data_IF_971596676528
#
_entry.id   IF_971596676528
#
_cell.length_a   1.000
_cell.length_b   1.000
_cell.length_c   1.000
_cell.angle_alpha   90.00
_cell.angle_beta   90.00
_cell.angle_gamma   90.00
#
_symmetry.space_group_name_H-M   'P 1'
#
loop_
_entity.id
_entity.type
_entity.pdbx_description
1 polymer ?
#
# COMPACT_ATOMS: atom_id res chain seq x y z
N UNK A 1 -7.20 28.23 -5.93
CA UNK A 1 -6.85 29.26 -7.02
C UNK A 1 -5.86 28.04 -8.11
N UNK A 2 -6.19 27.27 -8.92
CA UNK A 2 -5.81 26.29 -9.68
C UNK A 2 -4.43 26.85 -9.65
N UNK A 3 -3.34 25.93 -9.51
CA UNK A 3 -2.51 26.78 -10.39
C UNK A 3 -1.98 25.52 -12.00
N UNK A 4 -1.83 26.70 -12.43
CA UNK A 4 -1.94 25.61 -13.61
C UNK A 4 -0.55 24.79 -13.84
N UNK A 5 -0.44 23.58 -14.16
CA UNK A 5 0.40 22.56 -14.21
C UNK A 5 1.15 22.35 -15.89
N UNK A 6 2.19 23.48 -15.85
CA UNK A 6 2.54 23.20 -17.35
C UNK A 6 3.62 22.15 -17.90
N UNK A 7 3.59 21.31 -18.80
CA UNK A 7 4.46 20.67 -18.86
C UNK A 7 5.22 20.35 -20.12
N UNK A 8 6.51 20.91 -19.62
CA UNK A 8 7.83 22.01 -20.60
C UNK A 8 8.58 20.38 -20.20
N UNK A 9 8.85 20.17 -21.33
CA UNK A 9 10.21 18.41 -21.36
C UNK A 9 11.75 19.04 -20.39
N UNK A 10 11.46 18.41 -19.85
CA UNK A 10 12.92 18.18 -19.12
C UNK A 10 13.29 19.57 -17.78
N UNK A 11 11.64 19.77 -17.09
CA UNK A 11 12.16 20.95 -15.62
C UNK A 11 11.69 19.40 -14.73
N UNK A 12 12.23 19.89 -13.54
CA UNK A 12 11.61 19.35 -12.44
C UNK A 12 9.64 19.12 -12.04
N UNK A 13 9.26 18.00 -11.65
CA UNK A 13 7.46 18.31 -11.59
C UNK A 13 6.89 18.49 -10.48
N UNK A 14 8.40 18.92 -9.36
CA UNK A 14 8.25 19.42 -8.11
C UNK A 14 7.28 20.96 -8.55
N UNK A 15 6.06 21.67 -7.90
CA UNK A 15 5.30 23.06 -8.20
C UNK A 15 6.72 23.46 -7.02
N UNK A 16 6.66 24.97 -7.67
CA UNK A 16 7.38 26.34 -6.60
C UNK A 16 6.62 26.64 -5.55
N UNK A 17 6.44 25.77 -4.77
CA UNK A 17 5.16 26.03 -3.35
C UNK A 17 5.39 27.22 -3.30
N UNK A 18 6.54 28.05 -2.65
CA UNK A 18 6.80 29.00 -1.50
C UNK A 18 6.69 30.74 -2.58
N UNK A 19 6.86 29.97 -4.19
CA UNK A 19 6.32 30.84 -5.46
C UNK A 19 8.15 31.65 -5.30
N UNK A 20 9.22 31.14 -4.68
CA UNK A 20 10.83 31.95 -4.92
C UNK A 20 11.26 31.48 -6.22
N UNK A 21 10.82 31.16 -7.04
CA UNK A 21 11.38 30.74 -8.29
C UNK A 21 12.29 29.94 -8.62
N UNK A 22 12.39 28.81 -7.70
CA UNK A 22 12.84 27.86 -7.74
C UNK A 22 12.21 26.20 -6.97
N UNK A 23 12.88 25.29 -7.62
CA UNK A 23 12.46 24.43 -6.90
C UNK A 23 13.37 23.69 -5.72
N UNK A 24 12.87 23.87 -4.95
CA UNK A 24 13.85 23.34 -3.60
C UNK A 24 13.37 22.41 -2.23
N UNK A 25 14.09 21.94 -1.81
CA UNK A 25 13.23 21.65 0.37
C UNK A 25 12.74 22.65 0.77
N UNK A 26 12.66 23.82 0.20
CA UNK A 26 12.15 24.84 0.92
C UNK A 26 10.39 24.66 0.63
N UNK A 27 10.10 24.51 -0.96
CA UNK A 27 8.81 23.90 -1.48
C UNK A 27 8.27 22.55 -0.81
N UNK A 28 9.15 21.91 -0.24
CA UNK A 28 8.69 20.74 0.38
C UNK A 28 8.03 21.49 1.72
N UNK A 29 8.83 21.86 2.41
CA UNK A 29 8.65 22.49 3.83
C UNK A 29 7.78 23.36 3.81
N UNK A 30 7.35 23.81 2.67
CA UNK A 30 6.12 24.67 2.28
C UNK A 30 4.86 23.65 2.30
N UNK A 31 4.55 23.00 1.49
CA UNK A 31 4.18 21.95 1.18
C UNK A 31 3.53 21.58 2.53
N UNK A 32 4.41 20.84 3.07
CA UNK A 32 4.43 20.12 4.32
C UNK A 32 4.03 21.14 5.34
N UNK A 33 3.96 22.44 5.46
CA UNK A 33 3.24 23.56 6.46
C UNK A 33 2.47 23.90 5.96
N UNK A 34 1.71 23.81 4.67
CA UNK A 34 0.34 24.07 4.27
C UNK A 34 -0.17 22.80 4.76
N UNK A 35 -0.09 21.68 4.44
CA UNK A 35 -0.71 20.63 4.35
C UNK A 35 -0.80 20.27 5.96
N UNK A 36 0.14 20.41 6.77
CA UNK A 36 0.05 20.33 8.01
C UNK A 36 -0.82 21.94 8.69
N UNK A 37 -1.08 22.51 8.69
CA UNK A 37 -1.94 23.56 9.26
C UNK A 37 -3.32 23.58 8.43
N UNK A 38 -3.67 23.53 7.19
CA UNK A 38 -4.58 23.01 6.80
C UNK A 38 -5.23 21.92 6.70
N UNK A 39 -6.52 21.61 7.11
CA UNK A 39 -6.98 20.27 7.16
C UNK A 39 -7.41 20.03 5.95
N UNK A 40 -7.04 19.86 5.28
CA UNK A 40 -7.47 19.62 3.80
C UNK A 40 -8.66 19.72 3.17
N UNK A 41 -9.87 20.07 3.69
CA UNK A 41 -10.88 20.84 3.44
C UNK A 41 -10.90 21.75 2.83
N UNK A 42 -9.96 22.47 2.32
CA UNK A 42 -10.03 24.43 1.80
C UNK A 42 -8.99 23.73 0.58
N UNK A 43 -8.80 22.73 0.32
CA UNK A 43 -8.00 22.62 -1.15
C UNK A 43 -9.10 22.30 -2.47
N UNK A 44 -10.30 21.48 -2.01
CA UNK A 44 -11.21 21.05 -2.77
C UNK A 44 -12.67 21.36 -2.22
N UNK A 45 -12.62 22.45 -3.24
CA UNK A 45 -14.01 23.06 -2.55
C UNK A 45 -15.09 22.02 -3.58
N UNK A 46 -15.81 21.46 -3.00
CA UNK A 46 -16.93 20.06 -3.24
C UNK A 46 -17.89 21.10 -3.54
N UNK A 47 -17.80 22.14 -3.17
CA UNK A 47 -19.29 22.87 -3.43
C UNK A 47 -19.37 23.19 -4.83
N UNK A 48 -18.43 23.31 -5.52
CA UNK A 48 -18.09 23.86 -7.24
C UNK A 48 -18.12 22.33 -8.27
N UNK A 49 -18.37 20.86 -7.35
CA UNK A 49 -18.16 20.29 -7.99
C UNK A 49 -19.80 19.52 -8.38
N UNK A 50 -20.52 19.22 -9.62
CA UNK A 50 -21.81 18.58 -9.25
C UNK A 50 -21.15 17.17 -8.02
N UNK A 51 -22.27 16.41 -7.68
CA UNK A 51 -21.98 15.06 -6.88
C UNK A 51 -22.96 14.32 -7.47
N UNK A 52 -22.96 13.06 -7.50
CA UNK A 52 -23.58 12.20 -8.50
C UNK A 52 -23.59 10.81 -6.81
N UNK A 53 -24.68 9.79 -6.88
CA UNK A 53 -24.43 9.11 -5.80
C UNK A 53 -24.78 7.68 -6.46
N UNK A 54 -24.27 6.85 -5.88
CA UNK A 54 -23.97 5.57 -6.25
C UNK A 54 -25.91 5.05 -6.05
N UNK A 55 -26.29 5.21 -5.08
CA UNK A 55 -28.15 5.49 -5.45
C UNK A 55 -28.85 5.39 -6.95
N UNK A 56 -28.25 6.38 -7.75
CA UNK A 56 -28.82 6.83 -8.46
C UNK A 56 -28.53 5.70 -9.87
N UNK A 57 -27.60 4.72 -9.90
CA UNK A 57 -27.21 3.80 -10.77
C UNK A 57 -28.01 2.43 -10.26
N UNK A 58 -28.38 2.64 -9.06
CA UNK A 58 -29.40 1.25 -8.74
C UNK A 58 -28.47 0.88 -7.22
N UNK A 59 -27.22 0.65 -6.47
CA UNK A 59 -26.94 0.48 -5.50
C UNK A 59 -27.89 0.62 -3.98
N UNK A 60 -28.02 -0.92 -3.80
CA UNK A 60 -28.99 -0.94 -2.63
C UNK A 60 -28.13 -1.01 -0.95
N UNK A 61 -26.62 -1.53 -1.23
CA UNK A 61 -25.99 -1.10 -0.13
C UNK A 61 -26.99 -1.97 1.04
N UNK A 62 -27.56 -3.23 0.91
CA UNK A 62 -28.44 -3.79 2.51
C UNK A 62 -27.14 -4.94 2.94
N UNK A 63 -26.15 -4.91 2.22
CA UNK A 63 -25.67 -5.86 2.82
C UNK A 63 -25.46 -7.52 1.94
N UNK A 64 -26.46 -7.46 1.51
CA UNK A 64 -27.31 -8.61 0.71
C UNK A 64 -26.83 -8.48 -0.86
N UNK A 65 -27.51 -7.79 -1.55
CA UNK A 65 -27.64 -7.44 -3.09
C UNK A 65 -26.14 -7.25 -3.43
N UNK A 66 -25.69 -8.05 -4.37
CA UNK A 66 -24.44 -7.66 -4.91
C UNK A 66 -24.43 -6.36 -5.79
N UNK A 67 -24.02 -5.43 -5.53
CA UNK A 67 -23.68 -3.94 -6.18
C UNK A 67 -23.20 -3.14 -7.14
N UNK A 68 -22.30 -4.74 -7.05
CA UNK A 68 -21.32 -4.44 -7.86
C UNK A 68 -21.33 -3.71 -9.50
N UNK A 69 -22.28 -4.49 -10.25
CA UNK A 69 -22.31 -2.78 -11.64
C UNK A 69 -23.13 -1.80 -11.36
N UNK A 70 -23.97 -1.54 -10.27
CA UNK A 70 -24.36 -0.45 -9.60
C UNK A 70 -23.03 0.33 -9.57
N UNK A 71 -21.88 0.14 -8.67
CA UNK A 71 -21.62 0.89 -8.29
C UNK A 71 -20.01 1.12 -9.80
N UNK A 72 -20.15 0.37 -10.44
CA UNK A 72 -18.99 0.30 -11.33
C UNK A 72 -19.49 1.38 -12.44
N UNK A 73 -21.17 1.25 -12.49
CA UNK A 73 -21.58 2.54 -13.54
C UNK A 73 -21.70 3.73 -12.63
N UNK A 74 -21.78 3.92 -11.45
CA UNK A 74 -21.37 5.40 -11.14
C UNK A 74 -19.69 5.67 -11.10
N UNK A 75 -19.38 4.46 -10.68
CA UNK A 75 -17.28 4.83 -10.72
C UNK A 75 -17.06 5.43 -12.31
N UNK A 76 -17.51 5.00 -13.05
CA UNK A 76 -17.45 5.39 -14.47
C UNK A 76 -18.00 6.71 -14.95
N UNK A 77 -19.71 6.75 -14.37
CA UNK A 77 -20.01 8.26 -14.59
C UNK A 77 -19.52 9.40 -13.86
N UNK A 78 -18.91 9.04 -12.81
CA UNK A 78 -18.13 10.16 -12.16
C UNK A 78 -17.23 10.54 -12.75
N UNK A 79 -15.97 9.66 -12.85
CA UNK A 79 -14.83 9.81 -13.78
C UNK A 79 -15.10 10.15 -15.07
N UNK A 80 -15.93 9.97 -15.71
CA UNK A 80 -16.53 11.03 -17.25
C UNK A 80 -16.97 11.97 -17.26
N UNK A 81 -17.98 12.45 -15.87
CA UNK A 81 -18.50 13.76 -16.08
C UNK A 81 -17.78 14.90 -14.99
N UNK A 82 -16.77 13.78 -14.63
CA UNK A 82 -16.12 14.95 -13.61
C UNK A 82 -16.22 15.55 -12.14
N UNK A 83 -17.46 14.35 -11.70
CA UNK A 83 -17.68 14.86 -10.63
C UNK A 83 -17.75 14.08 -9.22
N UNK A 84 -18.08 14.52 -8.06
CA UNK A 84 -17.48 14.05 -6.71
C UNK A 84 -18.90 12.70 -6.76
N UNK A 85 -17.92 11.51 -6.45
CA UNK A 85 -18.68 9.83 -6.48
C UNK A 85 -18.98 10.13 -4.43
N UNK A 86 -20.29 10.11 -4.21
CA UNK A 86 -20.87 10.20 -2.73
C UNK A 86 -21.86 8.71 -3.10
N UNK A 87 -21.04 7.92 -1.50
CA UNK A 87 -21.51 6.93 -1.42
C UNK A 87 -22.05 6.56 -0.16
N UNK A 88 -24.08 6.63 0.14
CA UNK A 88 -24.64 6.54 1.41
C UNK A 88 -24.14 5.39 2.11
N UNK A 89 -24.68 5.61 3.59
CA UNK A 89 -24.27 5.00 4.58
C UNK A 89 -25.23 3.58 3.89
N UNK A 90 -24.44 2.42 4.55
CA UNK A 90 -25.32 1.17 4.12
C UNK A 90 -23.94 0.15 3.89
N UNK A 91 -23.52 -1.15 3.34
CA UNK A 91 -22.82 -2.04 3.03
C UNK A 91 -22.95 -2.54 2.16
N UNK A 92 -22.11 -2.18 0.78
CA UNK A 92 -22.31 -2.55 0.06
C UNK A 92 -21.17 -3.86 -0.82
N UNK A 93 -21.52 -4.68 -1.20
CA UNK A 93 -21.52 -5.87 -1.22
C UNK A 93 -20.81 -6.17 -2.59
N UNK A 94 -19.53 -6.41 -3.28
CA UNK A 94 -18.79 -6.38 -4.54
C UNK A 94 -17.78 -7.21 -4.58
N UNK A 95 -18.47 -7.96 -6.10
CA UNK A 95 -17.22 -9.09 -6.62
C UNK A 95 -16.20 -8.98 -7.53
N UNK A 96 -16.13 -7.71 -7.81
CA UNK A 96 -14.93 -7.14 -8.92
C UNK A 96 -14.17 -5.98 -8.18
N UNK A 97 -13.24 -5.48 -8.37
CA UNK A 97 -12.59 -4.47 -8.30
C UNK A 97 -13.10 -3.06 -8.88
N UNK A 98 -14.06 -2.12 -8.18
CA UNK A 98 -13.73 -0.69 -8.58
C UNK A 98 -12.85 0.21 -9.21
N UNK A 99 -12.82 0.60 -10.17
CA UNK A 99 -12.16 1.33 -10.74
C UNK A 99 -11.69 2.56 -10.42
N UNK A 100 -10.72 3.10 -9.89
CA UNK A 100 -10.23 4.47 -10.14
C UNK A 100 -9.48 4.91 -11.04
N UNK A 101 -9.81 6.15 -11.18
CA UNK A 101 -9.38 6.92 -12.43
C UNK A 101 -9.08 8.28 -11.93
N UNK A 102 -8.13 9.12 -13.10
CA UNK A 102 -7.50 10.68 -12.80
C UNK A 102 -8.94 11.84 -12.05
N UNK A 103 -8.36 12.41 -11.11
CA UNK A 103 -9.43 13.15 -10.75
C UNK A 103 -10.58 12.67 -9.98
N UNK A 104 -10.77 11.60 -9.38
CA UNK A 104 -11.62 10.98 -8.85
C UNK A 104 -11.58 11.26 -7.67
N UNK A 105 -12.79 12.01 -6.96
CA UNK A 105 -13.07 12.35 -5.52
C UNK A 105 -14.33 10.60 -5.29
N UNK A 106 -14.15 10.32 -4.20
CA UNK A 106 -15.17 9.31 -3.75
C UNK A 106 -15.12 9.20 -2.36
N UNK A 107 -16.44 9.19 -1.90
CA UNK A 107 -16.65 9.34 -0.08
C UNK A 107 -17.83 9.11 0.19
N UNK A 108 -17.75 8.74 1.61
CA UNK A 108 -19.77 8.37 2.26
C UNK A 108 -19.94 8.90 3.47
N UNK A 109 -20.31 8.34 4.79
CA UNK A 109 -20.74 9.18 5.57
C UNK A 109 -20.19 8.38 7.01
N UNK A 110 -18.47 8.20 6.67
CA UNK A 110 -17.86 7.52 7.44
C UNK A 110 -17.73 6.20 7.75
N UNK A 111 -17.56 5.36 9.29
CA UNK A 111 -18.20 4.29 9.17
C UNK A 111 -19.18 3.87 8.92
N UNK A 112 -20.01 4.47 8.42
CA UNK A 112 -21.89 3.53 8.20
C UNK A 112 -21.61 3.28 6.77
N UNK A 113 -20.38 3.76 6.15
CA UNK A 113 -20.99 3.87 4.46
C UNK A 113 -19.60 2.65 4.75
N UNK A 114 -19.89 1.25 3.63
CA UNK A 114 -19.25 0.35 4.20
C UNK A 114 -18.96 -0.43 2.16
N UNK A 115 -18.04 -0.18 1.40
CA UNK A 115 -17.61 -1.03 0.61
C UNK A 115 -17.53 -2.86 0.99
N UNK A 116 -17.71 -4.00 0.81
CA UNK A 116 -17.40 -5.07 1.77
C UNK A 116 -17.15 -6.00 0.43
N UNK A 117 -15.61 -6.91 -0.23
CA UNK A 117 -15.62 -7.77 -0.77
C UNK A 117 -16.59 -9.08 -0.89
N UNK A 118 -16.97 -9.83 -1.52
CA UNK A 118 -17.96 -10.82 -1.01
C UNK A 118 -16.34 -11.83 -0.62
N UNK A 119 -16.88 -12.92 -0.44
CA UNK A 119 -15.97 -13.63 0.52
C UNK A 119 -15.18 -14.41 -0.36
N UNK A 120 -13.73 -14.58 -0.39
CA UNK A 120 -12.76 -15.10 -1.28
C UNK A 120 -13.42 -16.76 -1.61
N UNK A 121 -13.15 -17.57 -2.99
CA UNK A 121 -12.91 -18.82 -2.71
C UNK A 121 -11.47 -19.09 -3.77
N UNK A 122 -11.18 -19.87 -3.70
CA UNK A 122 -10.22 -20.54 -4.56
C UNK A 122 -9.96 -21.70 -5.05
N UNK A 123 -9.54 -22.46 -6.23
CA UNK A 123 -9.63 -23.63 -6.18
C UNK A 123 -7.85 -24.11 -6.90
N UNK A 124 -7.66 -24.97 -7.18
CA UNK A 124 -6.13 -25.31 -7.60
C UNK A 124 -6.54 -26.00 -9.34
N UNK A 125 -5.52 -25.13 -10.03
CA UNK A 125 -5.05 -25.53 -11.78
C UNK A 125 -4.89 -27.47 -11.16
N UNK A 126 -5.79 -27.79 -12.42
CA UNK A 126 -5.68 -29.56 -12.11
C UNK A 126 -5.04 -29.87 -13.87
N UNK A 127 -4.67 -28.65 -14.78
CA UNK A 127 -4.10 -29.04 -16.21
C UNK A 127 -3.66 -27.27 -15.84
N UNK A 128 -1.90 -27.89 -16.95
CA UNK A 128 -1.97 -26.31 -17.15
C UNK A 128 -2.40 -25.35 -18.15
N UNK A 129 -2.18 -24.31 -17.55
CA UNK A 129 -2.94 -23.36 -18.45
C UNK A 129 -2.28 -22.25 -19.12
N UNK A 130 -2.63 -22.51 -20.07
CA UNK A 130 -1.49 -21.78 -21.49
C UNK A 130 -1.91 -20.72 -21.75
N UNK A 131 -0.45 -19.85 -22.35
CA UNK A 131 -1.00 -18.79 -21.85
C UNK A 131 -1.84 -17.84 -22.53
N UNK A 132 -2.24 -18.46 -23.74
CA UNK A 132 -3.00 -17.72 -24.55
C UNK A 132 -4.74 -18.41 -24.33
N UNK A 133 -4.72 -19.74 -23.53
CA UNK A 133 -5.78 -19.83 -23.44
C UNK A 133 -7.12 -19.20 -22.16
N UNK A 134 -8.12 -18.87 -22.26
CA UNK A 134 -9.69 -18.35 -21.57
C UNK A 134 -10.17 -19.25 -20.50
N UNK A 135 -9.42 -20.75 -20.55
CA UNK A 135 -10.54 -21.81 -20.21
C UNK A 135 -9.18 -22.48 -18.94
N UNK A 136 -9.89 -22.26 -17.58
CA UNK A 136 -8.83 -23.27 -16.70
C UNK A 136 -9.93 -24.21 -16.13
N UNK A 137 -8.87 -25.44 -16.29
CA UNK A 137 -9.59 -26.40 -15.36
C UNK A 137 -9.08 -27.01 -13.98
N UNK A 138 -9.81 -26.73 -12.58
CA UNK A 138 -9.90 -26.65 -11.34
C UNK A 138 -10.06 -28.19 -10.79
N UNK A 139 -9.55 -28.18 -9.58
CA UNK A 139 -10.00 -29.46 -8.32
C UNK A 139 -11.77 -29.44 -8.21
N UNK A 140 -11.94 -27.93 -8.40
CA UNK A 140 -13.15 -27.99 -8.02
C UNK A 140 -13.89 -26.03 -8.51
N UNK A 141 -15.11 -25.98 -8.26
CA UNK A 141 -15.75 -24.88 -8.80
C UNK A 141 -16.58 -24.12 -7.53
N UNK A 142 -16.26 -25.09 -6.79
CA UNK A 142 -17.66 -24.48 -5.71
C UNK A 142 -17.50 -23.21 -5.35
N UNK A 143 -18.09 -22.35 -5.39
CA UNK A 143 -18.63 -20.96 -4.52
C UNK A 143 -18.30 -19.51 -5.93
N UNK A 144 -17.36 -20.37 -7.14
CA UNK A 144 -17.13 -19.66 -8.32
C UNK A 144 -18.54 -19.37 -8.93
N UNK A 145 -18.89 -17.93 -9.45
CA UNK A 145 -19.99 -17.32 -10.05
C UNK A 145 -19.80 -16.45 -11.28
N UNK A 146 -20.56 -16.59 -11.90
CA UNK A 146 -20.32 -15.70 -13.94
C UNK A 146 -20.38 -14.69 -12.69
N UNK A 147 -19.15 -13.86 -13.05
CA UNK A 147 -19.11 -11.91 -13.15
C UNK A 147 -18.10 -12.04 -11.86
N UNK A 148 -17.61 -13.08 -10.95
CA UNK A 148 -16.35 -12.73 -10.32
C UNK A 148 -15.19 -12.86 -10.84
N UNK A 149 -14.33 -11.27 -10.46
CA UNK A 149 -12.95 -11.57 -10.82
C UNK A 149 -12.21 -12.75 -10.31
N UNK A 150 -11.27 -12.67 -10.77
CA UNK A 150 -9.97 -13.90 -10.71
C UNK A 150 -8.81 -13.81 -11.07
N UNK A 151 -8.16 -14.12 -10.12
CA UNK A 151 -6.54 -13.95 -10.23
C UNK A 151 -5.85 -15.34 -10.05
N UNK A 152 -4.81 -15.68 -10.62
CA UNK A 152 -4.33 -16.92 -10.40
C UNK A 152 -2.44 -15.98 -9.44
N UNK A 153 -2.49 -17.31 -8.75
CA UNK A 153 -1.21 -17.08 -7.95
C UNK A 153 -0.30 -18.08 -8.73
N UNK A 154 1.43 -17.93 -8.69
CA UNK A 154 2.11 -18.74 -8.75
C UNK A 154 2.19 -20.10 -7.76
N UNK A 155 2.70 -21.33 -8.80
CA UNK A 155 2.20 -22.56 -8.53
C UNK A 155 2.33 -23.11 -6.91
N UNK A 156 2.93 -22.28 -5.91
CA UNK A 156 3.09 -23.05 -4.66
C UNK A 156 2.14 -22.85 -3.27
N UNK A 157 0.88 -22.11 -3.70
CA UNK A 157 0.11 -21.78 -2.67
C UNK A 157 0.85 -21.11 -1.31
N UNK A 158 1.97 -21.54 -1.36
CA UNK A 158 2.90 -21.05 -0.05
C UNK A 158 3.20 -19.88 0.02
N UNK A 159 2.11 -19.12 -0.24
CA UNK A 159 2.58 -17.50 0.20
C UNK A 159 2.77 -17.38 1.54
N UNK A 160 3.80 -18.13 2.36
CA UNK A 160 3.81 -18.59 3.77
C UNK A 160 5.00 -18.04 4.23
N UNK A 161 6.17 -17.67 2.89
CA UNK A 161 7.24 -16.86 3.00
C UNK A 161 7.57 -15.51 1.90
N UNK A 162 7.83 -14.55 2.94
CA UNK A 162 7.31 -13.43 2.65
C UNK A 162 8.29 -12.92 0.93
N UNK A 163 8.72 -14.02 0.34
CA UNK A 163 9.12 -14.18 -0.86
C UNK A 163 8.18 -14.63 -1.71
N UNK A 164 7.34 -15.07 -1.59
CA UNK A 164 6.45 -16.04 -2.42
C UNK A 164 5.20 -15.65 -2.65
N UNK A 165 4.68 -14.53 -2.35
CA UNK A 165 3.17 -13.52 -2.99
C UNK A 165 3.65 -13.87 -4.29
N UNK A 166 2.65 -14.25 -4.56
CA UNK A 166 2.45 -13.89 -6.15
C UNK A 166 2.36 -12.88 -6.96
N UNK A 167 3.48 -12.81 -7.56
CA UNK A 167 4.43 -11.63 -8.65
C UNK A 167 3.05 -11.59 -9.38
N UNK A 168 2.30 -12.54 -10.15
CA UNK A 168 1.35 -12.80 -11.03
C UNK A 168 0.16 -12.05 -10.50
N UNK A 169 -0.16 -11.22 -11.33
CA UNK A 169 -1.53 -10.23 -10.91
C UNK A 169 -2.24 -10.56 -12.51
N UNK A 170 -2.50 -11.50 -12.75
CA UNK A 170 -3.40 -11.73 -13.91
C UNK A 170 -4.51 -12.04 -13.91
N UNK A 171 -5.45 -10.97 -14.23
CA UNK A 171 -6.72 -10.86 -13.85
C UNK A 171 -7.73 -10.88 -14.86
N UNK A 172 -8.99 -11.73 -14.76
CA UNK A 172 -10.33 -12.12 -15.79
C UNK A 172 -11.41 -12.03 -14.77
N UNK A 173 -12.38 -11.95 -15.70
CA UNK A 173 -13.74 -12.19 -15.20
C UNK A 173 -14.37 -13.19 -15.61
N UNK A 174 -15.15 -14.22 -14.67
CA UNK A 174 -15.76 -15.17 -15.33
C UNK A 174 -16.72 -15.18 -15.77
N UNK A 175 -16.81 -15.48 -17.23
CA UNK A 175 -18.10 -15.07 -18.30
C UNK A 175 -19.03 -16.87 -18.17
N UNK A 176 -18.25 -18.04 -18.04
CA UNK A 176 -18.91 -19.39 -17.97
C UNK A 176 -17.99 -20.30 -17.14
N UNK A 177 -18.86 -21.26 -16.44
CA UNK A 177 -18.61 -22.52 -15.32
C UNK A 177 -18.92 -23.65 -15.66
N UNK A 178 -18.41 -24.85 -16.38
CA UNK A 178 -18.97 -25.59 -16.71
C UNK A 178 -18.42 -26.96 -15.79
N UNK A 179 -19.73 -27.29 -14.41
CA UNK A 179 -19.71 -28.05 -13.72
C UNK A 179 -18.70 -29.31 -13.83
N UNK A 180 -19.71 -30.01 -15.09
CA UNK A 180 -19.22 -31.76 -15.66
C UNK A 180 -17.51 -31.88 -15.67
N UNK A 181 -16.88 -30.59 -16.13
CA UNK A 181 -15.88 -30.76 -16.44
C UNK A 181 -14.57 -30.05 -15.38
N UNK A 182 -15.29 -29.30 -14.54
CA UNK A 182 -14.74 -27.91 -13.06
C UNK A 182 -13.86 -27.41 -14.10
N UNK A 183 -14.47 -26.51 -15.24
CA UNK A 183 -13.64 -25.20 -16.27
C UNK A 183 -14.72 -24.01 -15.70
N UNK A 184 -13.41 -23.29 -16.05
CA UNK A 184 -13.52 -22.00 -15.48
C UNK A 184 -13.40 -21.02 -16.87
N UNK A 185 -14.33 -20.75 -17.17
CA UNK A 185 -13.92 -19.71 -18.89
C UNK A 185 -13.83 -18.15 -18.70
N UNK A 186 -13.19 -17.53 -18.99
CA UNK A 186 -13.08 -15.70 -18.35
C UNK A 186 -13.33 -15.10 -19.86
N UNK A 187 -13.56 -13.79 -19.66
CA UNK A 187 -13.63 -12.77 -20.81
C UNK A 187 -12.59 -12.78 -21.94
N UNK A 188 -11.36 -13.19 -21.39
CA UNK A 188 -10.32 -13.07 -22.07
C UNK A 188 -8.96 -13.92 -21.15
N UNK A 189 -7.80 -14.53 -22.26
CA UNK A 189 -6.90 -15.06 -21.19
C UNK A 189 -6.45 -14.37 -20.13
N UNK A 190 -5.76 -14.82 -18.92
CA UNK A 190 -5.73 -14.62 -17.70
C UNK A 190 -3.94 -14.00 -17.80
N UNK A 191 -3.36 -14.02 -18.86
CA UNK A 191 -2.20 -13.56 -19.35
C UNK A 191 -1.97 -12.16 -20.17
N UNK A 192 -2.63 -11.35 -20.12
CA UNK A 192 -3.01 -10.17 -19.68
C UNK A 192 -1.89 -9.40 -18.45
N UNK A 193 -0.93 -8.40 -19.51
CA UNK A 193 -0.14 -7.50 -18.45
C UNK A 193 -1.07 -6.49 -18.05
N UNK A 194 -2.18 -6.45 -17.15
CA UNK A 194 -2.99 -6.07 -16.48
C UNK A 194 -2.20 -6.03 -15.13
N UNK A 195 -0.94 -6.16 -14.65
CA UNK A 195 -0.21 -6.55 -13.10
C UNK A 195 1.10 -6.50 -13.82
N UNK A 196 1.96 -5.99 -12.57
CA UNK A 196 2.67 -5.01 -12.30
C UNK A 196 4.36 -6.34 -12.95
N UNK A 197 3.87 -7.27 -13.43
CA UNK A 197 5.12 -8.50 -13.57
C UNK A 197 4.48 -8.92 -15.21
N UNK A 198 3.48 -9.20 -15.52
CA UNK A 198 2.95 -9.84 -16.70
C UNK A 198 3.76 -9.93 -17.63
N UNK A 199 4.16 -11.43 -17.79
CA UNK A 199 4.98 -12.47 -18.70
C UNK A 199 4.06 -12.82 -19.06
N UNK A 200 3.47 -12.92 -20.60
CA UNK A 200 2.90 -14.06 -21.18
C UNK A 200 3.84 -15.52 -20.89
N UNK A 201 2.57 -16.02 -20.03
CA UNK A 201 3.57 -17.82 -19.58
C UNK A 201 2.21 -18.54 -19.40
N UNK A 202 2.66 -19.98 -19.37
CA UNK A 202 1.84 -20.38 -18.71
C UNK A 202 1.72 -20.92 -17.94
N UNK A 203 0.79 -21.18 -17.06
CA UNK A 203 0.47 -20.93 -15.95
C UNK A 203 0.71 -22.82 -15.70
N UNK A 204 1.13 -23.33 -14.34
CA UNK A 204 1.53 -24.40 -14.09
C UNK A 204 -0.11 -25.28 -13.21
N UNK A 205 0.07 -26.56 -13.01
CA UNK A 205 -0.79 -26.89 -12.39
C UNK A 205 -0.26 -27.06 -11.17
N UNK A 206 -0.80 -26.86 -9.91
CA UNK A 206 -1.05 -26.20 -8.39
C UNK A 206 -1.49 -24.87 -8.66
N UNK A 207 -1.38 -24.03 -9.15
CA UNK A 207 -1.06 -22.74 -9.10
C UNK A 207 -2.83 -22.20 -8.82
N UNK A 208 -2.93 -21.31 -8.30
CA UNK A 208 -4.37 -21.50 -7.26
C UNK A 208 -4.78 -19.98 -8.17
N UNK A 209 -6.34 -20.12 -8.49
CA UNK A 209 -6.85 -19.63 -8.77
C UNK A 209 -7.87 -19.36 -7.69
N UNK A 210 -8.00 -17.45 -7.78
CA UNK A 210 -8.70 -16.92 -6.27
C UNK A 210 -9.65 -15.86 -6.83
N UNK A 211 -10.55 -15.75 -6.06
CA UNK A 211 -11.33 -14.58 -6.13
C UNK A 211 -11.12 -13.55 -5.78
N UNK A 212 -10.10 -13.64 -5.02
CA UNK A 212 -8.90 -12.32 -4.08
C UNK A 212 -8.90 -11.06 -5.17
N UNK A 213 -9.49 -10.07 -4.82
CA UNK A 213 -8.67 -8.55 -6.02
C UNK A 213 -8.87 -7.54 -4.50
N UNK A 214 -8.37 -6.63 -5.06
CA UNK A 214 -8.11 -5.00 -4.31
C UNK A 214 -9.95 -4.59 -4.82
N UNK A 215 -10.40 -4.05 -3.53
CA UNK A 215 -11.33 -3.05 -3.73
C UNK A 215 -11.75 -2.02 -4.63
N UNK A 216 -10.86 -1.10 -4.07
CA UNK A 216 -10.77 0.37 -5.16
C UNK A 216 -9.52 -0.30 -5.83
N UNK A 217 -9.15 0.10 -7.17
CA UNK A 217 -7.98 -0.05 -7.94
C UNK A 217 -8.04 0.69 -9.17
N UNK A 218 -6.64 1.00 -9.46
CA UNK A 218 -6.30 1.99 -10.60
C UNK A 218 -5.43 0.73 -11.42
N UNK A 219 -5.62 0.51 -12.93
CA UNK A 219 -5.18 -0.23 -13.46
C UNK A 219 -3.75 0.40 -14.45
N UNK A 220 -2.45 -0.60 -14.60
CA UNK A 220 -1.56 -0.27 -15.19
C UNK A 220 -0.86 0.17 -16.00
N UNK A 221 -1.98 0.40 -17.55
CA UNK A 221 -2.40 0.68 -18.73
C UNK A 221 -3.23 2.06 -18.84
N UNK A 222 -3.81 2.61 -17.29
CA UNK A 222 -3.99 3.90 -17.51
C UNK A 222 -3.61 4.66 -16.22
N UNK A 223 -3.78 5.93 -16.87
CA UNK A 223 -3.20 7.04 -16.00
C UNK A 223 -4.29 7.51 -14.76
N UNK A 224 -3.53 7.20 -13.57
CA UNK A 224 -4.41 7.72 -12.20
C UNK A 224 -3.94 8.68 -11.73
N UNK A 225 -4.31 9.68 -11.29
CA UNK A 225 -3.27 11.11 -10.66
C UNK A 225 -4.41 11.93 -10.13
N UNK A 226 -3.81 11.98 -8.19
CA UNK A 226 -5.08 12.93 -7.80
C UNK A 226 -6.32 12.39 -7.54
N UNK A 227 -6.01 11.06 -6.80
CA UNK A 227 -7.35 10.38 -6.11
C UNK A 227 -7.79 11.15 -5.06
N UNK A 228 -9.23 11.34 -4.58
CA UNK A 228 -9.28 11.64 -3.23
C UNK A 228 -10.09 10.59 -2.37
N UNK A 229 -10.23 9.78 -1.69
CA UNK A 229 -10.75 8.70 -1.00
C UNK A 229 -11.13 9.08 0.72
N UNK A 230 -12.21 9.22 0.72
CA UNK A 230 -12.52 9.83 2.36
C UNK A 230 -13.69 9.18 2.76
N UNK A 231 -14.27 9.16 4.23
CA UNK A 231 -15.16 9.40 5.29
C UNK A 231 -15.58 7.67 4.46
N UNK A 232 -15.15 6.93 4.62
CA UNK A 232 -15.61 5.17 4.01
C UNK A 232 -15.03 4.28 4.74
N UNK A 233 -15.86 3.13 4.64
CA UNK A 233 -15.26 2.05 5.01
C UNK A 233 -14.60 0.54 4.01
N UNK A 234 -13.41 0.26 3.84
CA UNK A 234 -13.66 -0.76 3.01
C UNK A 234 -13.13 -2.01 3.80
N UNK A 235 -13.76 -2.97 3.53
CA UNK A 235 -13.90 -4.51 4.17
C UNK A 235 -13.44 -5.55 3.50
N UNK A 236 -11.85 -5.85 3.49
CA UNK A 236 -11.69 -7.09 2.59
C UNK A 236 -12.25 -8.32 2.34
N UNK A 237 -12.84 -8.37 3.87
CA UNK A 237 -13.70 -9.40 4.34
C UNK A 237 -12.97 -10.72 4.22
N UNK A 238 -11.25 -11.00 4.39
CA UNK A 238 -10.06 -12.00 4.19
C UNK A 238 -10.64 -13.11 4.55
N UNK A 239 -10.68 -14.53 4.20
CA UNK A 239 -10.83 -15.77 4.85
C UNK A 239 -9.66 -16.50 5.30
N UNK A 240 -10.09 -16.94 6.33
CA UNK A 240 -8.76 -17.88 6.58
C UNK A 240 -7.80 -18.34 5.73
N UNK A 241 -6.80 -18.68 5.54
CA UNK A 241 -6.17 -19.45 4.52
C UNK A 241 -6.15 -18.72 3.24
N UNK A 242 -6.51 -17.58 3.03
CA UNK A 242 -7.29 -16.78 1.44
C UNK A 242 -5.32 -16.80 1.03
N UNK A 243 -5.41 -16.74 -0.48
CA UNK A 243 -3.85 -16.89 -0.98
C UNK A 243 -4.28 -15.82 -0.89
N UNK A 244 -2.88 -14.84 -0.76
CA UNK A 244 -1.99 -13.22 -0.94
C UNK A 244 -1.81 -13.05 -2.48
N UNK A 245 -1.81 -12.27 -2.79
CA UNK A 245 -0.92 -11.44 -3.84
C UNK A 245 -0.77 -10.04 -3.61
N UNK A 246 0.10 -10.01 -3.99
CA UNK A 246 0.36 -8.43 -4.59
C UNK A 246 -0.44 -7.36 -4.54
N UNK A 247 -1.66 -7.59 -5.64
CA UNK A 247 -2.48 -6.78 -5.99
C UNK A 247 -4.02 -6.89 -5.35
N UNK A 248 -3.85 -7.67 -3.85
CA UNK A 248 -4.87 -7.67 -3.25
C UNK A 248 -5.32 -6.87 -2.14
N UNK A 249 -4.51 -5.64 -1.91
CA UNK A 249 -4.95 -4.51 -0.92
C UNK A 249 -6.32 -4.03 -0.95
N UNK A 250 -6.95 -3.56 -0.12
CA UNK A 250 -8.34 -3.04 -0.21
C UNK A 250 -7.77 -1.82 -0.83
N UNK A 251 -6.97 -0.64 -1.17
CA UNK A 251 -6.37 0.38 -2.28
C UNK A 251 -5.30 -0.16 -2.67
N UNK A 252 -5.53 -0.49 -4.35
CA UNK A 252 -3.87 -0.81 -4.82
C UNK A 252 -3.73 0.15 -6.21
N UNK A 253 -3.04 1.18 -6.50
CA UNK A 253 -2.84 1.65 -7.07
C UNK A 253 -1.48 1.34 -7.74
N UNK A 254 -2.05 0.31 -9.45
CA UNK A 254 -1.05 0.06 -10.22
C UNK A 254 -0.07 0.97 -10.70
N UNK A 255 1.32 1.05 -11.03
CA UNK A 255 2.10 1.65 -11.47
C UNK A 255 1.87 1.19 -13.04
N UNK A 256 2.21 2.31 -13.90
CA UNK A 256 1.90 2.48 -15.28
C UNK A 256 3.42 1.40 -15.69
N UNK A 257 2.81 0.68 -16.14
CA UNK A 257 3.91 -0.37 -17.08
C UNK A 257 3.55 -0.31 -18.57
N UNK A 258 4.47 0.42 -19.54
CA UNK A 258 4.66 0.23 -20.73
C UNK A 258 5.85 -1.08 -20.91
N UNK A 259 5.00 -1.83 -21.38
CA UNK A 259 6.07 -3.33 -21.05
C UNK A 259 6.97 -3.86 -21.63
N UNK A 260 8.39 -3.98 -21.00
CA UNK A 260 9.46 -4.90 -21.22
C UNK A 260 10.67 -5.02 -20.27
N UNK A 261 10.41 -6.46 -19.46
CA UNK A 261 11.34 -6.70 -18.51
C UNK A 261 12.68 -6.08 -18.54
N UNK A 262 13.02 -6.28 -19.86
CA UNK A 262 14.44 -5.54 -19.85
C UNK A 262 14.74 -4.38 -19.73
N UNK A 263 14.08 -3.31 -19.88
CA UNK A 263 14.03 -1.73 -20.21
C UNK A 263 12.61 -1.31 -19.57
N UNK A 264 12.81 -1.77 -18.37
CA UNK A 264 11.62 -1.23 -17.29
C UNK A 264 11.86 0.74 -16.95
N UNK A 265 11.77 1.44 -17.98
CA UNK A 265 11.58 2.63 -17.23
C UNK A 265 10.14 2.85 -17.13
N UNK A 266 9.96 2.57 -14.96
CA UNK A 266 8.84 2.67 -14.87
C UNK A 266 8.31 3.89 -15.34
N UNK A 267 7.37 4.28 -16.17
CA UNK A 267 6.70 5.69 -15.83
C UNK A 267 5.63 5.44 -15.65
N UNK A 268 5.11 5.59 -14.37
CA UNK A 268 4.06 5.44 -13.67
C UNK A 268 3.57 6.82 -13.70
N UNK A 269 2.33 6.77 -14.49
CA UNK A 269 1.29 8.11 -14.07
C UNK A 269 0.63 8.25 -13.05
N UNK A 270 0.72 7.48 -12.16
CA UNK A 270 -0.12 7.11 -10.79
C UNK A 270 0.76 7.79 -9.16
N UNK A 271 -0.12 9.07 -9.44
CA UNK A 271 0.49 9.85 -8.18
C UNK A 271 -0.49 11.11 -7.58
N UNK A 272 0.23 11.52 -6.43
CA UNK A 272 -0.65 12.63 -5.90
C UNK A 272 -2.07 12.14 -5.57
N UNK A 273 -1.95 11.11 -5.01
CA UNK A 273 -3.47 10.22 -4.18
C UNK A 273 -3.82 10.67 -2.56
N UNK A 274 -4.74 11.22 -2.05
CA UNK A 274 -5.24 11.38 -0.89
C UNK A 274 -6.28 10.32 -0.17
N UNK A 275 -5.95 9.63 1.35
CA UNK A 275 -6.74 8.71 1.39
C UNK A 275 -6.85 9.32 3.08
N UNK A 276 -7.64 9.44 3.62
CA UNK A 276 -8.11 10.85 4.62
C UNK A 276 -9.39 9.74 5.53
N UNK A 277 -9.67 9.81 6.61
CA UNK A 277 -10.62 9.79 7.70
C UNK A 277 -11.22 8.44 6.98
N UNK A 278 -10.22 7.45 6.72
CA UNK A 278 -11.38 5.83 5.75
C UNK A 278 -10.72 5.03 7.07
N UNK A 279 -11.73 4.21 7.11
CA UNK A 279 -11.23 2.42 8.01
C UNK A 279 -11.34 1.63 7.13
N UNK A 280 -10.24 0.84 6.97
CA UNK A 280 -9.62 0.02 6.18
C UNK A 280 -9.02 -1.35 6.55
N UNK A 281 -10.12 -2.12 6.81
CA UNK A 281 -10.30 -3.37 7.51
C UNK A 281 -9.68 -5.03 6.65
N UNK A 282 -9.52 -6.15 7.13
CA UNK A 282 -9.61 -7.44 6.42
C UNK A 282 -8.80 -7.55 5.23
N UNK A 283 -7.97 -6.92 5.03
CA UNK A 283 -7.12 -6.51 3.89
C UNK A 283 -6.83 -8.05 3.22
N UNK A 284 -6.49 -8.79 2.09
CA UNK A 284 -6.36 -10.05 1.83
C UNK A 284 -4.33 -9.77 1.77
N UNK A 285 -4.08 -8.39 1.46
CA UNK A 285 -2.88 -8.25 1.50
C UNK A 285 -2.15 -7.05 1.84
N UNK A 286 -1.88 -5.94 1.66
CA UNK A 286 -1.76 -4.52 2.32
C UNK A 286 -2.92 -3.63 2.41
N UNK A 287 -3.53 -2.99 3.57
CA UNK A 287 -4.58 -1.72 3.62
C UNK A 287 -4.22 -1.43 2.65
N UNK A 288 -3.44 -0.47 2.12
CA UNK A 288 -2.80 0.39 0.89
C UNK A 288 -1.84 0.53 0.52
N UNK A 289 -1.68 0.06 -0.93
CA UNK A 289 -0.45 0.04 -1.67
C UNK A 289 -0.42 0.76 -3.09
N UNK A 290 0.68 1.62 -2.84
CA UNK A 290 0.47 2.45 -3.85
C UNK A 290 2.09 2.30 -4.58
N UNK A 291 1.99 1.95 -5.46
CA UNK A 291 3.17 1.42 -6.24
C UNK A 291 3.58 2.53 -7.94
N UNK A 292 3.09 3.50 -7.78
CA UNK A 292 3.34 4.98 -8.41
C UNK A 292 4.76 5.62 -8.09
N UNK A 293 4.53 6.76 -8.72
CA UNK A 293 5.89 7.86 -8.66
C UNK A 293 5.75 8.56 -7.29
N UNK A 294 4.71 7.91 -6.07
CA UNK A 294 4.66 8.72 -5.10
C UNK A 294 3.23 10.00 -5.54
N UNK A 295 3.52 10.93 -4.06
CA UNK A 295 2.75 11.82 -3.77
C UNK A 295 1.05 11.23 -2.99
N UNK A 296 1.72 10.07 -2.16
CA UNK A 296 0.79 9.78 -1.40
C UNK A 296 0.17 10.44 0.24
N UNK A 297 -0.86 10.92 0.21
CA UNK A 297 -1.05 11.51 1.70
C UNK A 297 -2.01 10.48 2.32
N UNK A 298 -1.98 9.74 3.76
CA UNK A 298 -2.92 8.73 4.30
C UNK A 298 -2.66 9.43 5.59
N UNK A 299 -4.09 9.93 5.66
CA UNK A 299 -4.44 11.05 7.21
C UNK A 299 -5.88 10.75 7.89
N UNK A 300 -5.27 10.27 8.73
CA UNK A 300 -6.28 9.95 10.31
C UNK A 300 -7.39 8.60 9.98
N UNK A 301 -6.45 7.88 9.70
CA UNK A 301 -6.99 6.26 8.57
C UNK A 301 -7.31 5.11 9.75
N UNK A 302 -7.73 4.29 9.89
CA UNK A 302 -7.91 3.04 10.84
C UNK A 302 -7.60 1.88 9.77
N UNK A 303 -6.52 1.62 9.80
CA UNK A 303 -5.93 0.37 9.13
C UNK A 303 -5.86 -0.83 9.98
N UNK A 304 -6.61 -1.83 9.73
CA UNK A 304 -6.88 -3.23 10.82
C UNK A 304 -6.60 -4.38 10.19
N UNK A 305 -5.99 -5.44 10.60
CA UNK A 305 -6.01 -6.83 10.40
C UNK A 305 -5.53 -6.89 8.61
N UNK A 306 -4.89 -6.36 8.25
CA UNK A 306 -3.89 -6.19 6.86
C UNK A 306 -3.64 -8.10 7.09
N UNK A 307 -3.50 -8.75 5.54
CA UNK A 307 -2.73 -9.69 6.00
C UNK A 307 -0.50 -9.08 5.84
N UNK A 308 -0.45 -8.36 5.23
CA UNK A 308 0.78 -8.19 4.97
C UNK A 308 0.97 -6.63 5.61
N UNK A 309 1.20 -5.59 4.86
CA UNK A 309 1.27 -4.15 5.08
C UNK A 309 0.38 -3.04 5.89
N UNK A 310 -0.01 -2.06 6.77
CA UNK A 310 -0.67 -1.57 6.73
C UNK A 310 -0.97 -0.32 5.42
N UNK A 311 0.35 0.42 5.27
CA UNK A 311 0.56 1.06 4.13
C UNK A 311 1.90 0.79 3.53
N UNK A 312 1.94 0.55 2.09
CA UNK A 312 2.94 0.01 1.37
C UNK A 312 3.30 0.82 0.38
N UNK A 313 4.28 1.62 0.18
CA UNK A 313 4.88 2.53 -0.32
C UNK A 313 5.81 2.11 -1.77
N UNK A 314 5.63 1.99 -3.12
CA UNK A 314 6.09 1.04 -4.30
C UNK A 314 7.53 1.72 -4.68
N UNK A 315 7.41 0.97 -5.94
CA UNK A 315 8.90 1.14 -6.33
C UNK A 315 9.15 2.49 -6.97
N UNK A 316 10.32 2.93 -6.48
CA UNK A 316 11.05 4.26 -7.17
C UNK A 316 9.57 5.42 -6.65
N UNK A 317 9.95 5.48 -5.18
CA UNK A 317 7.94 6.40 -4.67
C UNK A 317 8.80 7.37 -3.77
N UNK A 318 8.28 8.53 -4.04
CA UNK A 318 8.60 10.05 -3.48
C UNK A 318 7.54 11.05 -3.15
N UNK A 319 8.04 11.51 -2.31
CA UNK A 319 6.74 12.27 -1.00
C UNK A 319 5.45 11.65 -0.78
N UNK A 320 6.00 11.13 0.18
CA UNK A 320 4.61 10.41 0.73
C UNK A 320 4.40 11.13 2.33
N UNK A 321 3.47 11.84 2.87
CA UNK A 321 3.40 12.05 4.11
C UNK A 321 2.07 10.92 4.99
N UNK A 322 2.36 10.29 5.76
CA UNK A 322 1.17 8.84 6.50
C UNK A 322 1.19 9.76 7.69
N UNK A 323 0.02 10.33 8.51
CA UNK A 323 0.16 10.95 9.34
C UNK A 323 -1.25 10.65 10.39
N UNK A 324 -1.31 10.52 11.63
CA UNK A 324 -2.45 10.50 12.63
C UNK A 324 -3.33 9.36 12.31
N UNK A 325 -2.47 8.37 11.98
CA UNK A 325 -3.22 6.64 11.63
C UNK A 325 -3.60 6.14 12.39
N UNK A 326 -4.25 5.00 12.75
CA UNK A 326 -4.43 3.99 13.80
C UNK A 326 -3.95 2.56 12.81
N UNK A 327 -2.78 2.10 12.65
CA UNK A 327 -2.43 0.95 12.20
C UNK A 327 -2.11 -0.09 13.27
N UNK A 328 -2.87 -1.52 13.10
CA UNK A 328 -3.59 -2.46 13.71
C UNK A 328 -3.00 -4.01 12.86
N UNK A 329 -2.03 -4.59 12.82
CA UNK A 329 -1.34 -5.60 11.89
C UNK A 329 -2.02 -7.15 13.22
N UNK A 330 -1.77 -8.00 12.33
CA UNK A 330 -2.24 -9.27 12.76
C UNK A 330 -1.00 -10.32 13.54
N UNK A 331 0.32 -9.43 14.24
CA UNK A 331 1.44 -10.29 14.65
C UNK A 331 2.25 -11.27 13.48
N UNK A 332 1.29 -11.50 12.26
CA UNK A 332 1.95 -12.51 11.65
C UNK A 332 3.18 -12.14 10.86
N UNK A 333 3.13 -11.08 9.92
CA UNK A 333 3.70 -10.63 8.77
C UNK A 333 3.47 -9.22 8.66
N UNK A 334 4.39 -8.26 8.18
CA UNK A 334 4.27 -7.01 7.01
C UNK A 334 4.46 -5.97 8.57
N UNK A 335 4.81 -4.91 7.95
CA UNK A 335 4.85 -3.43 8.83
C UNK A 335 3.71 -2.61 8.51
N UNK A 336 3.57 -1.56 10.18
CA UNK A 336 2.80 -1.10 9.77
C UNK A 336 3.21 0.44 8.74
N UNK A 337 4.21 0.37 8.38
CA UNK A 337 4.59 1.12 7.05
C UNK A 337 5.65 0.53 6.12
N UNK A 338 5.41 0.08 5.27
CA UNK A 338 6.62 -0.71 4.42
C UNK A 338 7.31 0.59 3.29
N UNK A 339 8.42 0.30 2.86
CA UNK A 339 8.91 1.18 2.40
C UNK A 339 9.97 0.10 1.06
N UNK A 340 8.81 -0.27 0.34
CA UNK A 340 9.65 -0.82 -0.93
C UNK A 340 10.49 0.27 -1.59
N UNK A 341 10.85 -0.41 -2.74
CA UNK A 341 12.12 -0.05 -3.24
C UNK A 341 12.28 1.48 -3.74
N UNK A 342 13.89 2.22 -3.12
CA UNK A 342 13.68 3.88 -3.45
C UNK A 342 13.17 4.88 -2.92
N UNK A 343 12.08 4.38 -1.76
CA UNK A 343 11.16 5.39 -1.18
C UNK A 343 12.41 6.68 -0.46
N UNK A 344 11.91 7.75 -1.23
CA UNK A 344 12.74 9.71 -0.88
C UNK A 344 11.38 10.03 0.14
N UNK A 345 11.72 11.27 0.50
CA UNK A 345 11.10 12.31 1.10
C UNK A 345 9.48 11.63 1.71
N UNK A 346 9.85 10.50 2.22
CA UNK A 346 8.36 10.34 3.01
C UNK A 346 8.35 10.64 4.53
N UNK A 347 7.37 11.34 5.18
CA UNK A 347 6.95 11.54 6.26
C UNK A 347 6.09 10.87 6.93
N UNK A 348 6.42 10.12 7.73
CA UNK A 348 5.62 9.13 8.88
C UNK A 348 5.35 9.91 10.37
N UNK A 349 4.32 10.35 10.82
CA UNK A 349 4.31 11.92 11.47
C UNK A 349 3.06 11.41 12.36
N UNK A 350 3.35 10.96 13.61
CA UNK A 350 2.19 10.82 14.76
C UNK A 350 1.05 9.53 14.55
N UNK A 351 1.51 8.88 14.36
CA UNK A 351 0.95 7.77 13.78
C UNK A 351 0.72 6.52 15.19
N UNK A 352 -0.27 5.25 15.27
CA UNK A 352 -0.22 4.39 16.32
C UNK A 352 -0.45 3.36 15.51
N UNK A 353 1.09 2.83 15.26
CA UNK A 353 1.16 1.28 14.77
C UNK A 353 1.41 0.38 15.93
N UNK A 354 0.75 -0.83 15.72
CA UNK A 354 0.54 -1.67 16.50
C UNK A 354 0.70 -3.48 16.28
N UNK A 355 1.06 -4.47 16.61
CA UNK A 355 0.86 -6.29 16.00
C UNK A 355 0.98 -6.01 15.01
N UNK A 356 2.41 -5.73 13.92
CA UNK A 356 3.00 -6.04 13.06
C UNK A 356 4.32 -6.31 13.51
N UNK A 357 5.01 -7.53 12.31
CA UNK A 357 6.01 -7.83 12.83
C UNK A 357 7.36 -7.04 12.92
N UNK A 358 6.85 -5.71 11.88
CA UNK A 358 7.75 -4.53 11.54
C UNK A 358 7.18 -3.25 12.10
N UNK A 359 7.74 -2.43 12.52
CA UNK A 359 7.00 -1.16 12.88
C UNK A 359 6.86 -0.53 11.70
N UNK A 360 8.61 0.10 10.91
CA UNK A 360 8.48 0.53 9.91
C UNK A 360 9.87 -0.48 9.14
N UNK A 361 9.76 -0.94 7.92
CA UNK A 361 10.77 -1.47 7.30
C UNK A 361 10.65 -1.16 5.89
N UNK A 362 12.13 -1.69 5.00
CA UNK A 362 12.50 -1.74 3.57
C UNK A 362 12.33 -2.54 3.10
N UNK A 363 12.33 -3.00 2.01
CA UNK A 363 12.71 -4.11 0.83
C UNK A 363 14.34 -4.94 0.81
N UNK A 364 14.60 -6.18 0.82
CA UNK A 364 15.91 -6.93 0.50
C UNK A 364 16.55 -5.64 -0.65
N UNK A 365 16.17 -5.59 -1.52
CA UNK A 365 16.89 -5.02 -2.63
C UNK A 365 16.53 -3.49 -2.92
N UNK A 366 16.56 -2.89 -2.32
CA UNK A 366 16.33 -1.47 -2.50
C UNK A 366 17.66 -0.41 -2.73
N UNK A 367 17.75 0.17 -3.69
CA UNK A 367 18.68 1.20 -3.65
C UNK A 367 17.68 2.24 -2.78
N UNK A 368 18.87 2.55 -2.47
CA UNK A 368 18.62 3.28 -1.14
C UNK A 368 17.51 4.67 -1.17
N UNK A 369 16.59 4.30 -0.78
CA UNK A 369 15.75 5.84 -0.49
C UNK A 369 16.42 7.18 0.25
N UNK A 370 16.11 8.24 0.27
CA UNK A 370 17.06 9.56 0.60
C UNK A 370 16.05 10.57 1.46
N UNK A 371 16.45 10.97 2.20
CA UNK A 371 15.68 11.65 3.27
C UNK A 371 14.32 11.65 3.62
N UNK A 372 14.37 10.13 4.32
CA UNK A 372 13.06 9.94 4.84
C UNK A 372 12.54 10.31 6.78
N UNK A 373 11.79 10.62 7.17
CA UNK A 373 11.24 11.55 8.60
C UNK A 373 10.32 9.97 8.83
N UNK A 374 10.75 10.25 10.20
CA UNK A 374 9.63 9.12 10.91
C UNK A 374 10.03 9.50 12.56
N UNK A 375 8.57 10.40 12.83
CA UNK A 375 8.76 10.88 14.34
C UNK A 375 7.57 10.88 15.10
N UNK A 376 7.47 11.03 15.94
CA UNK A 376 6.33 11.58 16.74
C UNK A 376 4.72 10.03 17.18
N UNK A 377 5.68 9.35 16.53
CA UNK A 377 4.55 7.30 16.36
C UNK A 377 5.09 7.09 17.50
N UNK A 378 3.65 6.32 18.10
CA UNK A 378 3.58 5.10 19.07
C UNK A 378 3.71 3.67 18.49
N UNK A 379 4.66 3.41 18.67
CA UNK A 379 4.70 1.25 18.37
C UNK A 379 4.47 0.64 19.75
N UNK A 380 3.60 -0.14 19.70
CA UNK A 380 3.50 -1.19 20.55
C UNK A 380 3.40 -2.66 19.79
N UNK A 381 4.04 -3.31 20.40
CA UNK A 381 3.85 -5.29 20.45
C UNK A 381 4.22 -5.34 18.96
N UNK A 382 5.41 -5.08 18.70
CA UNK A 382 5.89 -4.85 17.46
C UNK A 382 6.63 -6.43 18.02
N UNK A 383 6.89 -7.44 16.90
CA UNK A 383 7.28 -8.59 17.22
C UNK A 383 8.63 -8.97 16.40
N UNK A 384 9.44 -8.25 15.65
CA UNK A 384 10.66 -8.20 15.03
C UNK A 384 11.53 -6.94 15.33
N UNK A 385 11.72 -6.12 14.43
CA UNK A 385 12.37 -4.79 14.62
C UNK A 385 11.25 -3.11 14.36
N UNK A 386 11.35 -2.76 15.92
CA UNK A 386 10.21 -1.75 15.33
C UNK A 386 10.52 -0.88 13.90
N UNK A 387 12.42 -0.50 13.82
CA UNK A 387 12.61 0.51 12.35
C UNK A 387 13.64 -0.63 12.03
N UNK A 388 13.47 -1.09 10.83
CA UNK A 388 14.22 -1.95 9.44
C UNK A 388 14.93 -1.56 8.99
N UNK A 389 16.15 -0.98 8.50
CA UNK A 389 16.56 -0.67 7.20
C UNK A 389 17.98 -1.42 6.87
N UNK A 390 18.04 -3.13 6.78
CA UNK A 390 18.80 -3.60 6.27
C UNK A 390 19.29 -3.70 5.03
N UNK A 391 18.12 -3.28 4.05
CA UNK A 391 18.20 -4.06 2.95
C UNK A 391 19.02 -3.24 1.93
N UNK A 392 19.38 -1.79 2.17
CA UNK A 392 20.62 -1.18 1.65
C UNK A 392 22.06 -1.89 1.15
N UNK A 393 22.58 -1.75 0.15
CA UNK A 393 23.66 -2.59 -0.45
C UNK A 393 25.52 -1.35 -0.41
N UNK A 394 26.12 -1.76 -0.33
CA UNK A 394 27.28 -1.23 -0.56
C UNK A 394 27.83 -0.35 -1.82
N UNK A 395 26.76 -1.03 -2.83
CA UNK A 395 26.65 -0.05 -4.04
C UNK A 395 25.32 0.90 -4.34
N UNK A 396 24.08 0.50 -3.19
CA UNK A 396 23.11 1.21 -3.44
C UNK A 396 22.72 1.32 -1.54
N UNK A 397 23.87 2.96 -1.23
CA UNK A 397 23.49 3.07 -0.03
C UNK A 397 22.31 4.04 0.49
N UNK A 398 21.36 4.23 1.60
CA UNK A 398 19.94 4.56 1.97
C UNK A 398 20.96 6.31 2.34
N UNK A 399 20.00 6.75 2.85
CA UNK A 399 20.68 8.16 2.87
C UNK A 399 19.70 9.67 3.74
N UNK A 400 20.05 9.93 4.39
CA UNK A 400 18.92 11.12 5.12
C UNK A 400 18.00 10.35 5.84
N UNK A 401 18.16 9.69 7.02
CA UNK A 401 17.41 8.93 7.42
C UNK A 401 17.30 9.51 8.81
N UNK A 402 15.88 10.19 9.27
CA UNK A 402 16.03 10.71 10.78
C UNK A 402 14.46 9.95 10.81
N UNK A 403 15.12 9.09 12.27
CA UNK A 403 14.19 8.70 13.24
C UNK A 403 13.90 9.40 14.69
N UNK A 404 13.03 10.02 15.16
CA UNK A 404 12.89 11.11 16.12
C UNK A 404 11.91 11.05 16.38
N UNK A 405 12.11 11.33 18.27
CA UNK A 405 10.36 11.78 19.23
C UNK A 405 9.26 10.38 19.26
N UNK A 406 9.95 9.16 18.63
CA UNK A 406 9.12 8.22 18.97
C UNK A 406 8.80 7.16 20.25
N UNK A 407 8.36 6.73 20.57
CA UNK A 407 7.51 6.41 21.41
C UNK A 407 7.16 4.38 21.30
N UNK A 408 7.85 3.58 22.38
CA UNK A 408 8.08 2.00 21.73
C UNK A 408 7.42 1.69 23.62
N UNK A 409 6.64 0.41 23.32
CA UNK A 409 6.16 0.36 24.41
C UNK A 409 5.75 -1.42 23.81
N UNK A 410 6.35 -2.46 25.08
CA UNK A 410 6.56 -3.62 24.73
C UNK A 410 7.28 -4.45 23.65
N UNK A 411 8.70 -3.61 23.93
CA UNK A 411 9.61 -3.89 22.64
C UNK A 411 10.28 -5.30 22.61
N UNK A 412 9.67 -6.05 21.74
CA UNK A 412 10.43 -7.54 22.10
C UNK A 412 11.30 -8.08 21.05
N UNK A 413 12.12 -7.48 20.68
CA UNK A 413 13.33 -7.68 19.79
C UNK A 413 14.13 -6.32 19.33
N UNK A 414 15.05 -5.97 18.74
CA UNK A 414 15.93 -4.91 18.31
C UNK A 414 14.81 -3.22 18.22
N UNK A 415 15.40 -1.97 18.31
CA UNK A 415 14.59 -1.33 18.39
C UNK A 415 15.02 0.16 16.83
N UNK A 416 16.07 -0.52 16.47
CA UNK A 416 16.97 0.03 15.19
C UNK A 416 17.76 -0.64 14.28
N UNK A 417 17.89 -1.43 13.55
CA UNK A 417 18.41 -1.88 12.71
C UNK A 417 18.34 -1.45 11.62
N UNK A 418 19.66 -0.81 11.31
CA UNK A 418 20.66 -0.21 9.57
C UNK A 418 21.83 -0.87 9.13
N UNK A 419 21.84 -0.78 7.77
CA UNK A 419 22.80 -1.40 7.00
C UNK A 419 23.13 -0.74 5.62
N UNK A 420 24.13 0.11 5.66
CA UNK A 420 24.97 0.49 4.32
C UNK A 420 23.91 2.19 4.79
N UNK A 421 23.57 2.63 5.46
CA UNK A 421 22.96 4.23 5.68
C UNK A 421 24.11 5.07 5.93
N UNK A 422 23.96 6.02 4.91
CA UNK A 422 24.57 7.17 5.50
C UNK A 422 23.81 8.55 5.57
N UNK A 423 24.07 9.20 6.90
CA UNK A 423 23.85 10.53 7.27
C UNK A 423 22.05 10.24 7.99
N UNK A 424 22.34 9.77 9.01
CA UNK A 424 21.27 8.63 9.51
C UNK A 424 21.58 9.60 11.34
N UNK A 425 20.34 10.15 11.15
CA UNK A 425 19.29 10.92 12.69
C UNK A 425 18.68 10.04 13.31
N UNK A 426 19.07 8.81 14.93
CA UNK A 426 18.16 8.23 15.56
C UNK A 426 18.33 8.73 16.57
N UNK A 427 17.21 9.77 17.41
CA UNK A 427 17.07 11.02 17.99
C UNK A 427 16.12 10.93 19.13
N UNK A 428 16.31 11.43 20.56
CA UNK A 428 14.88 11.48 21.31
C UNK A 428 13.58 10.58 21.39
N UNK A 429 14.32 9.09 20.68
CA UNK A 429 12.95 7.64 20.51
C UNK A 429 13.10 7.30 22.36
N UNK A 430 11.94 7.04 22.81
CA UNK A 430 11.74 6.26 24.28
C UNK A 430 10.91 5.33 23.56
N UNK A 431 11.88 4.54 24.61
CA UNK A 431 11.40 2.91 25.13
C UNK A 431 10.78 2.90 26.50
N UNK A 432 9.72 2.94 26.68
CA UNK A 432 8.30 2.57 27.95
C UNK A 432 8.70 1.32 28.86
N UNK A 433 8.73 0.12 27.64
CA UNK A 433 8.75 -1.27 28.39
C UNK A 433 9.34 -1.83 27.25
N UNK A 434 9.81 -3.25 28.09
CA UNK A 434 10.75 -4.44 27.42
C UNK A 434 10.30 -5.28 27.63
N UNK A 435 9.58 -6.21 26.72
CA UNK A 435 8.93 -7.33 27.10
C UNK A 435 9.98 -8.46 27.17
N UNK A 436 10.88 -8.74 25.85
CA UNK A 436 12.13 -9.24 26.26
C UNK A 436 13.38 -9.07 25.59
N UNK A 437 14.21 -8.64 26.74
CA UNK A 437 15.67 -7.94 26.27
C UNK A 437 16.05 -8.08 25.36
N UNK A 438 16.60 -7.73 24.04
CA UNK A 438 17.48 -7.81 22.76
C UNK A 438 19.04 -8.09 23.37
N UNK A 439 19.28 -8.72 22.30
CA UNK A 439 21.00 -8.84 22.59
C UNK A 439 21.49 -7.40 22.02
N UNK A 440 21.04 -6.87 20.83
CA UNK A 440 21.27 -5.61 20.33
C UNK A 440 20.41 -5.02 20.35
N UNK A 441 20.24 -4.07 21.24
CA UNK A 441 19.01 -3.10 20.93
C UNK A 441 18.64 -1.94 19.86
N UNK A 442 20.20 -1.46 18.92
CA UNK A 442 20.42 -0.73 18.44
C UNK A 442 21.50 -1.35 17.12
N UNK A 443 21.40 -1.47 16.10
CA UNK A 443 22.17 -2.21 15.27
C UNK A 443 22.62 -1.07 13.84
N UNK A 444 23.96 -1.34 13.77
CA UNK A 444 23.89 -0.03 12.61
C UNK A 444 25.30 -0.49 11.84
N UNK A 445 25.34 -1.12 11.06
CA UNK A 445 26.99 -1.88 10.20
C UNK A 445 27.09 -1.00 9.05
N UNK A 446 28.30 -1.38 8.23
CA UNK A 446 28.41 -0.59 7.01
C UNK A 446 27.71 0.56 6.73
N UNK A 447 27.47 2.08 7.51
CA UNK A 447 27.21 3.04 7.79
C UNK A 447 27.82 3.58 8.19
N UNK A 448 27.67 5.00 7.46
CA UNK A 448 27.91 6.45 8.10
C UNK A 448 27.77 7.81 7.84
N UNK A 449 28.07 8.81 8.49
CA UNK A 449 27.82 9.53 9.18
C UNK A 449 26.38 9.47 10.13
N UNK A 450 26.47 8.52 11.22
CA UNK A 450 24.95 7.99 11.95
C UNK A 450 25.61 9.14 13.16
N UNK A 451 24.28 9.26 13.51
CA UNK A 451 24.00 10.33 14.99
C UNK A 451 23.29 9.48 15.69
N UNK A 452 23.76 8.82 17.16
CA UNK A 452 22.42 8.56 17.63
C UNK A 452 22.53 9.45 19.20
N UNK A 453 21.51 9.72 19.76
CA UNK A 453 21.64 10.70 20.54
C UNK A 453 20.34 11.06 21.76
N UNK A 454 20.19 11.19 22.72
CA UNK A 454 19.10 12.10 23.46
C UNK A 454 17.61 10.61 23.88
N UNK A 455 17.77 9.23 23.06
CA UNK A 455 17.55 8.57 23.53
C UNK A 455 17.18 7.61 24.88
N UNK A 456 15.93 7.90 25.10
CA UNK A 456 15.92 6.58 26.48
C UNK A 456 15.11 5.52 26.77
N UNK A 457 16.02 4.81 27.50
CA UNK A 457 15.76 3.58 27.91
C UNK A 457 14.87 2.99 29.26
N UNK A 458 14.35 2.17 29.01
CA UNK A 458 13.74 1.76 30.30
C UNK A 458 14.59 1.81 31.42
N UNK A 459 14.60 1.77 33.17
CA UNK A 459 15.45 1.76 33.86
C UNK A 459 15.48 0.40 34.03
N UNK A 460 16.78 -0.13 34.14
CA UNK A 460 16.86 -1.40 34.47
C UNK A 460 16.91 -2.55 33.03
N UNK A 461 16.70 -1.93 31.94
CA UNK A 461 17.31 -2.36 30.90
C UNK A 461 18.66 -2.07 30.97
N UNK A 462 19.32 -3.66 31.22
CA UNK A 462 20.62 -4.13 30.73
C UNK A 462 21.39 -4.38 29.78
N UNK A 463 21.69 -3.09 28.92
CA UNK A 463 21.89 -3.52 27.53
C UNK A 463 23.13 -3.83 27.51
N UNK A 464 24.05 -4.79 27.45
CA UNK A 464 25.66 -4.25 27.29
C UNK A 464 26.40 -3.96 25.90
N UNK A 465 25.46 -3.99 25.68
CA UNK A 465 25.96 -2.57 24.07
C UNK A 465 24.72 -2.84 23.13
N UNK A 466 24.16 -0.84 23.68
CA UNK A 466 23.28 -0.53 23.03
C UNK A 466 23.09 -0.21 21.99
N UNK A 467 24.69 0.06 21.61
CA UNK A 467 24.37 0.08 19.51
C UNK A 467 25.64 -1.22 19.45
N UNK A 468 25.14 -1.92 18.24
CA UNK A 468 26.56 -2.68 17.35
C UNK A 468 26.56 -1.71 16.28
N UNK A 469 28.08 -1.21 16.06
CA UNK A 469 28.40 -0.51 15.12
C UNK A 469 29.86 -1.44 14.67
N UNK A 470 29.64 -1.80 13.09
CA UNK A 470 30.69 -2.17 12.41
C UNK A 470 30.77 -1.46 11.20
N UNK A 471 32.35 -1.31 10.82
CA UNK A 471 32.68 -0.44 9.72
C UNK A 471 31.95 0.77 9.68
N UNK A 472 31.46 1.48 11.02
CA UNK A 472 30.52 3.11 11.01
C UNK A 472 31.43 4.14 11.80
N UNK A 473 31.32 4.96 10.34
CA UNK A 473 32.12 6.33 11.38
C UNK A 473 31.46 7.24 11.67
N UNK A 474 31.91 8.65 12.46
CA UNK A 474 31.20 9.42 13.10
C UNK A 474 30.24 8.95 14.06
N UNK A 475 30.36 8.07 14.24
CA UNK A 475 29.13 7.47 15.53
C UNK A 475 29.19 8.52 16.72
N UNK A 476 28.29 9.08 17.46
CA UNK A 476 27.88 9.70 18.62
C UNK A 476 26.65 9.93 19.27
#
# INVERSE_FOLDING_TARGET
MMLPFHTAKGQSIYPDVNADGRTSIGDVTALIQYLLTHDGSEGFDASLRGQISVKDYGAVGDGVVDDTEAMEKAFDAAARMHVSLYIPAGTYIIRRPLTLKSGMEVYGDGNATIIKKKPAVWHKLTQVLAADSNVATVDGIDGYEVGDAMYISDSSGNLTNGNGAARDCSYGVITAIDSVNNTVTFASSLNHAAGHYGAVKNHAVDCVLSTSYAILRSWSKDECIGVYIHDLCLDGNRQTNEPMSWCNGCIHFDPYTTANRSNVVYRSHTYNHIIANCKIINSSFDGISEQGEGGLYVKDCTIENSAMHGVHMGTVFSNAIISGNTMTGNTVRGAGVFFCQDVSNAIIDGNTISLFNHGCSDEEYSTAGTFNIIRNNQFSNITSYVFDFLKATATARGGGLVITNNKVTGLKNSLFAGKYLDNVVFSKNTVTSVTTMPTELIKVTNSDGVVIMGNTLPSGANVSTPVNSTNSTNLV
#
